data_IF_018378035953
#
_entry.id   IF_018378035953
#
_cell.length_a   1.000
_cell.length_b   1.000
_cell.length_c   1.000
_cell.angle_alpha   90.00
_cell.angle_beta   90.00
_cell.angle_gamma   90.00
#
_symmetry.space_group_name_H-M   'P 1'
#
loop_
_entity.id
_entity.type
_entity.pdbx_description
1 polymer ?
#
# COMPACT_ATOMS: atom_id res chain seq x y z
N UNK A 1 3.43 24.00 -2.78
CA UNK A 1 2.44 23.12 -3.14
C UNK A 1 2.60 22.43 -1.91
N UNK A 2 0.86 22.03 -1.39
CA UNK A 2 1.01 20.82 -0.18
C UNK A 2 1.43 19.46 -0.85
N UNK A 3 2.99 19.27 -0.27
CA UNK A 3 3.77 18.24 -0.33
C UNK A 3 3.59 16.76 0.03
N UNK A 4 2.39 16.94 0.73
CA UNK A 4 2.39 15.38 1.28
C UNK A 4 1.84 14.37 1.10
N UNK A 5 2.60 13.18 1.27
CA UNK A 5 2.22 12.44 0.03
C UNK A 5 2.39 11.04 1.29
N UNK A 6 1.76 9.59 1.42
CA UNK A 6 2.08 8.80 1.93
C UNK A 6 2.22 7.30 1.19
N UNK A 7 2.88 6.59 1.63
CA UNK A 7 2.45 4.98 1.75
C UNK A 7 1.13 4.58 1.74
N UNK A 8 1.03 3.78 0.77
CA UNK A 8 -0.45 2.23 1.54
C UNK A 8 -0.09 1.44 0.54
N UNK A 9 -0.25 0.42 1.24
CA UNK A 9 -0.35 -1.36 0.80
C UNK A 9 -1.57 -1.67 0.97
N UNK A 10 -1.79 -2.31 -0.66
CA UNK A 10 -2.97 -3.25 -0.65
C UNK A 10 -1.98 -4.47 -0.24
N UNK A 11 -2.77 -5.15 1.61
CA UNK A 11 -1.81 -6.76 1.74
C UNK A 11 -2.24 -7.84 0.63
N UNK A 12 -1.54 -9.06 0.70
CA UNK A 12 -2.20 -9.78 -0.26
C UNK A 12 -4.00 -10.27 0.41
N UNK A 13 -4.27 -10.39 1.29
CA UNK A 13 -5.50 -10.88 1.46
C UNK A 13 -6.48 -10.45 0.73
N UNK A 14 -6.66 -8.95 0.84
CA UNK A 14 -7.35 -7.73 0.22
C UNK A 14 -7.16 -7.56 -1.42
N UNK A 15 -6.13 -8.60 -1.68
CA UNK A 15 -5.88 -8.30 -3.35
C UNK A 15 -6.43 -10.01 -3.60
N UNK A 16 -6.29 -11.23 -2.80
CA UNK A 16 -6.98 -12.38 -3.01
C UNK A 16 -8.33 -12.18 -2.76
N UNK A 17 -8.71 -11.53 -2.15
CA UNK A 17 -10.89 -11.26 -1.70
C UNK A 17 -11.48 -10.05 -2.88
N UNK A 18 -10.15 -9.60 -4.10
CA UNK A 18 -11.01 -8.40 -4.85
C UNK A 18 -11.26 -7.08 -4.33
N UNK A 19 -10.17 -7.06 -3.25
CA UNK A 19 -10.74 -5.09 -2.94
C UNK A 19 -10.72 -4.54 -3.51
N UNK A 20 -9.25 -4.78 -4.34
CA UNK A 20 -8.83 -3.73 -5.43
C UNK A 20 -9.45 -2.26 -5.43
N UNK A 21 -10.36 -2.51 -6.62
CA UNK A 21 -10.94 -1.96 -7.17
C UNK A 21 -11.70 -1.01 -6.04
N UNK A 22 -12.71 -1.27 -5.10
CA UNK A 22 -13.08 -0.81 -3.96
C UNK A 22 -11.99 -0.25 -3.02
N UNK A 23 -11.11 -0.35 -2.71
CA UNK A 23 -9.92 0.51 -1.93
C UNK A 23 -9.45 1.82 -2.33
N UNK A 24 -9.22 1.57 -4.13
CA UNK A 24 -8.72 2.55 -4.96
C UNK A 24 -9.62 3.66 -4.76
N UNK A 25 -11.22 3.14 -5.21
CA UNK A 25 -12.14 4.25 -5.52
C UNK A 25 -12.18 5.19 -4.29
N UNK A 26 -12.27 4.23 -3.37
CA UNK A 26 -12.38 4.88 -1.57
C UNK A 26 -11.10 5.68 -1.41
N UNK A 27 -9.86 5.35 -2.08
CA UNK A 27 -8.80 6.67 -2.05
C UNK A 27 -9.19 7.90 -2.76
N UNK A 28 -9.56 7.85 -3.96
CA UNK A 28 -9.40 8.34 -5.32
C UNK A 28 -10.52 9.26 -4.47
N UNK A 29 -12.02 8.82 -4.18
CA UNK A 29 -13.19 9.62 -3.21
C UNK A 29 -12.88 10.37 -2.13
N UNK A 30 -11.68 10.12 -1.69
CA UNK A 30 -11.69 10.88 -0.88
C UNK A 30 -10.66 12.18 -0.68
N UNK A 31 -10.39 12.58 -2.07
CA UNK A 31 -9.89 13.64 -2.61
C UNK A 31 -7.83 13.41 -3.13
N UNK A 32 -7.91 12.00 -2.54
CA UNK A 32 -6.44 11.97 -2.98
C UNK A 32 -5.92 11.16 -4.28
N UNK A 33 -4.92 12.15 -4.75
CA UNK A 33 -4.52 11.27 -6.09
C UNK A 33 -3.15 10.51 -6.01
N UNK A 34 -3.70 9.33 -6.70
CA UNK A 34 -2.86 8.41 -6.89
C UNK A 34 -1.62 8.95 -7.72
N UNK A 35 -0.17 8.77 -7.44
CA UNK A 35 1.03 9.14 -8.08
C UNK A 35 1.84 8.29 -8.41
N UNK A 36 1.38 6.99 -7.79
CA UNK A 36 2.42 5.70 -8.22
C UNK A 36 1.90 4.49 -7.85
N UNK A 37 2.06 3.54 -8.41
CA UNK A 37 1.19 2.45 -8.65
C UNK A 37 2.74 1.12 -9.00
N UNK A 38 2.30 0.27 -8.05
CA UNK A 38 3.53 -0.95 -8.57
C UNK A 38 2.71 -2.56 -7.57
N UNK A 39 2.23 -3.25 -8.54
CA UNK A 39 2.22 -4.78 -8.53
C UNK A 39 3.29 -5.58 -8.22
N UNK A 40 3.11 -6.32 -7.16
CA UNK A 40 4.25 -7.10 -7.30
C UNK A 40 3.96 -7.72 -5.67
N UNK A 41 4.43 -9.23 -5.77
CA UNK A 41 4.96 -10.07 -4.84
C UNK A 41 6.17 -9.63 -4.23
N UNK A 42 5.87 -9.33 -2.61
CA UNK A 42 7.47 -9.32 -2.12
C UNK A 42 8.25 -10.45 -2.05
N UNK A 43 9.37 -10.37 -2.07
CA UNK A 43 10.42 -11.91 -1.82
C UNK A 43 10.53 -11.90 -0.16
N UNK A 44 10.43 -12.61 0.92
CA UNK A 44 11.00 -12.50 2.21
C UNK A 44 12.14 -11.63 2.93
N UNK A 45 12.54 -11.96 2.06
CA UNK A 45 13.92 -10.62 2.54
C UNK A 45 13.64 -9.40 2.32
N UNK A 46 12.76 -9.00 1.54
CA UNK A 46 12.45 -7.58 1.11
C UNK A 46 11.35 -7.23 2.38
N UNK A 47 10.07 -8.16 2.69
CA UNK A 47 9.24 -8.50 3.47
C UNK A 47 10.09 -8.22 4.99
N UNK A 48 10.69 -8.82 5.52
CA UNK A 48 11.63 -8.22 6.27
C UNK A 48 12.23 -6.79 7.07
N UNK A 49 12.96 -6.80 5.86
CA UNK A 49 13.47 -5.51 5.69
C UNK A 49 12.44 -4.49 5.80
N UNK A 50 10.90 -4.71 5.17
CA UNK A 50 9.94 -3.44 5.05
C UNK A 50 9.68 -3.43 6.68
N UNK A 51 9.60 -4.55 7.68
CA UNK A 51 8.97 -4.46 8.65
C UNK A 51 9.95 -4.79 10.09
N UNK A 52 11.23 -4.53 9.28
CA UNK A 52 12.45 -4.22 10.43
C UNK A 52 12.29 -3.28 11.58
N UNK A 53 11.69 -2.09 11.22
CA UNK A 53 11.07 -0.92 12.32
C UNK A 53 9.67 -1.46 13.30
N UNK A 54 9.61 -3.09 13.19
CA UNK A 54 8.98 -3.20 14.12
C UNK A 54 9.13 -4.33 14.67
N UNK A 55 10.60 -4.23 14.65
CA UNK A 55 11.08 -5.61 15.89
C UNK A 55 11.58 -5.09 17.29
N UNK A 56 11.55 -3.61 17.50
CA UNK A 56 11.88 -3.62 18.97
C UNK A 56 11.02 -2.82 19.34
N UNK A 57 9.17 -3.13 18.71
CA UNK A 57 8.30 -2.64 19.58
C UNK A 57 6.96 -3.55 19.53
#
# INVERSE_FOLDING_TARGET
MTTNRTFTMLKPDAVENGHIGAILEKITSAGFKIVAMKYTQLSRRDAEKFYEIHIER
#
